data_IF_569727595999
#
_entry.id   IF_569727595999
#
_cell.length_a   1.000
_cell.length_b   1.000
_cell.length_c   1.000
_cell.angle_alpha   90.00
_cell.angle_beta   90.00
_cell.angle_gamma   90.00
#
_symmetry.space_group_name_H-M   'P 1'
#
loop_
_entity.id
_entity.type
_entity.pdbx_description
1 polymer ?
#
# COMPACT_ATOMS: atom_id res chain seq x y z
N UNK A 1 13.77 -42.62 17.95
CA UNK A 1 13.38 -41.83 17.24
C UNK A 1 14.53 -41.21 16.19
N UNK A 2 14.01 -40.67 15.13
CA UNK A 2 15.12 -40.28 14.14
C UNK A 2 15.25 -38.62 14.39
N UNK A 3 16.45 -38.20 14.04
CA UNK A 3 16.90 -36.67 14.48
C UNK A 3 16.35 -35.92 12.92
N UNK A 4 15.91 -34.64 13.32
CA UNK A 4 15.72 -33.69 12.24
C UNK A 4 16.54 -33.81 11.19
N UNK A 5 17.97 -34.37 11.55
CA UNK A 5 18.76 -34.09 10.31
C UNK A 5 18.59 -35.48 9.59
N UNK A 6 18.61 -36.52 10.03
CA UNK A 6 17.75 -38.01 9.78
C UNK A 6 16.38 -37.65 8.95
N UNK A 7 15.52 -36.98 8.95
CA UNK A 7 14.73 -36.78 8.80
C UNK A 7 14.59 -35.88 7.14
N UNK A 8 15.51 -35.10 7.28
CA UNK A 8 16.17 -34.07 6.27
C UNK A 8 17.17 -34.86 5.08
N UNK A 9 17.94 -36.02 5.80
CA UNK A 9 18.64 -37.33 4.95
C UNK A 9 20.20 -35.81 4.59
N UNK A 10 20.62 -34.96 5.22
CA UNK A 10 21.65 -34.46 5.94
C UNK A 10 22.33 -34.90 7.15
N UNK A 11 23.73 -34.49 6.88
CA UNK A 11 24.73 -34.79 8.09
C UNK A 11 24.33 -33.46 9.17
N UNK A 12 24.92 -33.84 10.34
CA UNK A 12 24.94 -32.82 11.33
C UNK A 12 25.50 -31.95 11.17
N UNK A 13 26.86 -31.69 10.43
CA UNK A 13 27.58 -31.20 10.29
C UNK A 13 27.36 -30.20 9.06
N UNK A 14 26.26 -29.96 7.96
CA UNK A 14 25.55 -30.38 6.82
C UNK A 14 25.77 -28.68 7.08
N UNK A 15 26.39 -27.38 6.22
CA UNK A 15 25.59 -26.55 5.90
C UNK A 15 24.32 -25.87 5.53
N UNK A 16 23.99 -24.83 6.03
CA UNK A 16 22.80 -24.05 5.79
C UNK A 16 21.98 -24.26 4.92
N UNK A 17 22.26 -23.87 3.43
CA UNK A 17 22.35 -23.73 2.21
C UNK A 17 22.25 -25.80 1.59
N UNK A 18 22.87 -26.62 2.33
CA UNK A 18 22.62 -28.11 1.92
C UNK A 18 21.34 -28.34 2.50
N UNK A 19 21.15 -28.10 3.88
CA UNK A 19 19.74 -28.37 4.87
C UNK A 19 18.82 -27.83 3.82
N UNK A 20 18.84 -26.44 3.35
CA UNK A 20 17.85 -25.93 2.19
C UNK A 20 17.78 -26.64 0.74
N UNK A 21 18.37 -27.28 0.47
CA UNK A 21 18.17 -27.88 -0.96
C UNK A 21 17.84 -28.81 -0.58
N UNK A 22 17.87 -29.89 0.21
CA UNK A 22 17.74 -31.34 0.72
C UNK A 22 16.26 -30.55 1.05
N UNK A 23 15.51 -29.92 1.70
CA UNK A 23 14.37 -29.95 1.79
C UNK A 23 13.24 -29.31 0.79
N UNK A 24 14.33 -28.64 -0.23
CA UNK A 24 13.22 -28.60 -1.21
C UNK A 24 13.12 -29.70 -2.05
N UNK A 25 14.32 -30.30 -2.24
CA UNK A 25 13.92 -31.20 -2.89
C UNK A 25 13.30 -32.57 -2.33
N UNK A 26 12.91 -33.33 -1.09
CA UNK A 26 12.36 -33.74 -0.49
C UNK A 26 10.53 -33.01 -0.20
N UNK A 27 10.49 -31.98 -0.24
CA UNK A 27 9.28 -31.44 -0.33
C UNK A 27 8.56 -31.09 -1.66
N UNK A 28 9.29 -31.06 -2.64
CA UNK A 28 9.02 -31.28 -4.13
C UNK A 28 8.23 -32.42 -4.63
N UNK A 29 9.13 -33.85 -3.50
CA UNK A 29 9.17 -34.83 -3.82
C UNK A 29 8.15 -35.55 -3.19
N UNK A 30 7.79 -35.35 -2.36
CA UNK A 30 6.54 -36.00 -1.09
C UNK A 30 5.69 -35.48 -1.47
N UNK A 31 5.09 -33.87 -2.05
CA UNK A 31 3.61 -32.51 -1.79
C UNK A 31 2.60 -33.29 -2.43
N UNK A 32 1.60 -33.21 -1.60
CA UNK A 32 0.66 -33.87 -1.96
C UNK A 32 -0.26 -33.57 -2.70
N UNK A 33 0.05 -32.30 -3.92
CA UNK A 33 -0.50 -32.05 -5.35
C UNK A 33 0.09 -32.94 -6.86
N UNK A 34 1.07 -33.80 -6.02
CA UNK A 34 1.54 -34.50 -6.86
C UNK A 34 1.68 -36.11 -6.68
N UNK A 35 0.57 -36.66 -5.60
CA UNK A 35 0.80 -37.85 -5.66
C UNK A 35 1.48 -38.42 -4.02
N UNK A 36 2.00 -37.53 -3.12
CA UNK A 36 3.12 -37.59 -2.23
C UNK A 36 3.29 -38.06 -0.91
N UNK A 37 3.29 -38.54 0.22
CA UNK A 37 2.73 -38.77 0.96
C UNK A 37 3.02 -37.58 2.46
N UNK A 38 1.41 -37.70 2.37
CA UNK A 38 1.12 -36.32 3.81
C UNK A 38 1.97 -36.26 4.63
N UNK A 39 1.73 -37.58 5.24
CA UNK A 39 2.74 -37.68 6.91
C UNK A 39 4.36 -37.39 6.85
N UNK A 40 5.23 -38.06 5.37
CA UNK A 40 6.48 -37.60 5.16
C UNK A 40 6.80 -36.24 5.48
N UNK A 41 5.38 -35.50 4.19
CA UNK A 41 5.89 -34.05 3.80
C UNK A 41 5.47 -33.19 5.18
N UNK A 42 4.91 -33.76 6.15
CA UNK A 42 4.53 -33.21 7.70
C UNK A 42 5.96 -33.30 8.28
N UNK A 43 6.31 -34.51 8.53
CA UNK A 43 7.93 -34.81 9.16
C UNK A 43 9.23 -34.24 8.29
N UNK A 44 9.29 -34.05 7.00
CA UNK A 44 10.42 -32.53 6.39
C UNK A 44 9.46 -31.28 6.78
N UNK A 45 8.71 -30.81 6.75
CA UNK A 45 8.75 -29.56 7.18
C UNK A 45 8.99 -29.27 8.45
N UNK A 46 8.30 -30.26 9.50
CA UNK A 46 8.67 -30.05 11.04
C UNK A 46 10.32 -30.33 11.35
N UNK A 47 11.26 -30.67 10.87
CA UNK A 47 12.05 -31.25 10.79
C UNK A 47 12.91 -29.73 9.97
N UNK A 48 12.42 -29.21 9.00
CA UNK A 48 12.91 -28.49 8.06
C UNK A 48 13.01 -27.00 8.98
N UNK A 49 11.36 -26.41 9.70
CA UNK A 49 11.00 -25.53 10.41
C UNK A 49 12.37 -25.29 11.99
N UNK A 50 12.68 -26.62 12.27
CA UNK A 50 13.50 -26.63 13.62
C UNK A 50 15.12 -26.48 13.66
N UNK A 51 15.87 -26.91 12.56
CA UNK A 51 16.98 -26.02 11.89
C UNK A 51 17.00 -25.04 10.58
N UNK A 52 16.24 -24.35 10.38
CA UNK A 52 16.65 -23.50 9.18
C UNK A 52 17.18 -22.34 9.36
N UNK A 53 17.56 -22.03 10.59
CA UNK A 53 18.20 -20.65 10.97
C UNK A 53 19.58 -21.43 11.77
N UNK A 54 20.55 -20.54 11.63
CA UNK A 54 21.48 -21.13 12.90
C UNK A 54 21.23 -21.26 14.04
N UNK A 55 20.56 -20.17 14.26
CA UNK A 55 19.90 -20.01 16.07
C UNK A 55 18.70 -20.76 16.01
N UNK A 56 18.22 -21.53 15.38
CA UNK A 56 17.10 -22.37 15.68
C UNK A 56 18.11 -23.76 16.09
N UNK A 57 18.96 -24.04 14.86
CA UNK A 57 19.79 -25.12 15.17
C UNK A 57 20.54 -25.21 16.26
N UNK A 58 21.18 -23.89 16.73
CA UNK A 58 21.64 -24.45 17.66
C UNK A 58 20.95 -24.54 19.21
N UNK A 59 20.02 -24.23 19.02
CA UNK A 59 18.87 -24.25 20.17
C UNK A 59 18.27 -25.57 20.31
N UNK A 60 18.00 -26.24 18.81
CA UNK A 60 18.10 -27.82 18.65
C UNK A 60 18.75 -28.50 18.78
N UNK A 61 20.57 -28.56 18.66
CA UNK A 61 21.50 -29.28 19.21
C UNK A 61 21.75 -28.82 20.86
N UNK A 62 21.21 -28.00 20.98
CA UNK A 62 21.35 -27.55 23.17
C UNK A 62 20.60 -28.23 23.28
N UNK A 63 19.31 -28.54 23.28
CA UNK A 63 18.43 -29.40 23.34
C UNK A 63 18.64 -30.69 23.57
N UNK A 64 19.24 -31.10 22.24
CA UNK A 64 19.64 -32.35 21.71
C UNK A 64 20.77 -33.29 23.20
N UNK A 65 21.75 -32.06 23.36
CA UNK A 65 22.71 -32.35 24.56
C UNK A 65 22.08 -32.44 25.45
N UNK A 66 21.42 -31.14 26.03
CA UNK A 66 20.75 -31.74 27.30
C UNK A 66 19.65 -32.45 27.95
N UNK A 67 20.07 -33.62 27.52
CA UNK A 67 18.61 -34.61 27.41
C UNK A 67 18.80 -35.68 29.10
N UNK A 68 18.97 -34.21 30.44
CA UNK A 68 18.98 -34.93 31.56
C UNK A 68 18.25 -33.74 32.46
N UNK A 69 17.71 -32.68 32.30
CA UNK A 69 16.49 -31.73 32.64
C UNK A 69 15.09 -31.16 32.09
N UNK A 70 14.12 -31.83 32.42
CA UNK A 70 13.03 -31.45 32.38
C UNK A 70 12.67 -29.58 31.97
N UNK A 71 12.79 -29.57 30.77
CA UNK A 71 12.01 -28.26 31.05
C UNK A 71 10.40 -28.88 29.97
N UNK A 72 9.83 -27.63 31.20
CA UNK A 72 8.28 -27.71 31.26
C UNK A 72 8.15 -26.68 29.80
N UNK A 73 7.31 -27.20 28.36
CA UNK A 73 6.73 -26.41 27.55
C UNK A 73 6.07 -25.32 28.29
N UNK A 74 6.05 -24.89 29.19
CA UNK A 74 5.03 -23.70 29.20
C UNK A 74 5.41 -22.24 29.43
N UNK A 75 7.08 -22.06 28.81
CA UNK A 75 7.37 -20.70 28.57
C UNK A 75 7.64 -20.31 27.23
N UNK A 76 7.22 -20.48 26.05
CA UNK A 76 7.01 -20.12 25.15
C UNK A 76 5.66 -19.31 24.67
N UNK A 77 5.08 -18.81 25.75
CA UNK A 77 3.79 -17.84 25.47
C UNK A 77 4.41 -16.71 24.89
N UNK A 78 5.25 -16.16 25.21
CA UNK A 78 5.45 -14.88 25.03
C UNK A 78 6.79 -14.08 24.25
N UNK A 79 6.37 -14.52 22.77
CA UNK A 79 7.96 -13.80 21.80
C UNK A 79 7.58 -14.22 20.16
N UNK A 80 6.40 -14.58 19.87
CA UNK A 80 6.31 -15.21 18.37
C UNK A 80 5.82 -14.16 17.57
N UNK A 81 7.05 -13.79 16.50
CA UNK A 81 6.43 -12.88 15.94
C UNK A 81 5.90 -13.06 15.33
N UNK A 82 4.59 -12.01 14.87
CA UNK A 82 3.30 -12.29 14.12
C UNK A 82 3.59 -13.15 12.34
N UNK A 83 4.79 -12.65 12.07
CA UNK A 83 5.22 -13.36 10.56
C UNK A 83 4.84 -14.87 10.41
N UNK A 84 4.94 -15.78 11.49
CA UNK A 84 5.14 -16.99 11.15
C UNK A 84 3.29 -17.43 11.10
N UNK A 85 2.36 -17.25 11.90
CA UNK A 85 0.90 -17.77 11.94
C UNK A 85 0.50 -16.83 10.57
N UNK A 86 1.12 -15.78 9.29
CA UNK A 86 0.63 -15.36 8.17
C UNK A 86 1.02 -15.76 6.92
N UNK A 87 2.27 -16.31 7.30
CA UNK A 87 2.74 -17.52 6.38
C UNK A 87 2.46 -18.61 6.27
N UNK A 88 1.71 -19.73 7.32
CA UNK A 88 0.96 -20.49 7.49
C UNK A 88 -0.22 -20.23 7.27
N UNK A 89 -0.80 -19.08 7.35
CA UNK A 89 -2.16 -18.64 6.69
C UNK A 89 -1.99 -18.62 4.92
N UNK A 90 -1.04 -18.37 4.76
CA UNK A 90 -1.08 -17.85 3.25
C UNK A 90 -0.58 -19.23 2.24
N UNK A 91 -0.25 -20.23 2.81
CA UNK A 91 0.08 -21.41 1.89
C UNK A 91 -0.89 -22.66 2.35
N UNK A 92 -2.10 -22.02 2.76
CA UNK A 92 -3.54 -22.92 2.67
C UNK A 92 -3.66 -24.50 3.71
N UNK A 93 -2.71 -24.17 4.82
CA UNK A 93 -3.26 -25.37 5.90
C UNK A 93 -3.54 -24.64 6.97
N UNK A 94 -4.93 -24.76 6.59
CA UNK A 94 -5.57 -25.12 7.93
C UNK A 94 -5.63 -26.16 8.73
N UNK A 95 -4.67 -26.05 10.28
CA UNK A 95 -4.49 -27.21 11.12
C UNK A 95 -5.70 -27.33 12.09
N UNK A 96 -6.15 -28.63 11.38
CA UNK A 96 -7.70 -28.95 11.99
C UNK A 96 -7.89 -30.35 11.41
N UNK A 97 -7.12 -31.05 12.52
CA UNK A 97 -7.92 -32.25 12.93
C UNK A 97 -6.93 -33.30 13.31
N UNK A 98 -6.53 -33.46 14.61
CA UNK A 98 -5.66 -33.71 15.41
C UNK A 98 -6.98 -35.15 16.04
N UNK A 99 -6.93 -36.31 16.05
CA UNK A 99 -7.80 -37.22 16.32
C UNK A 99 -7.98 -37.72 18.00
N UNK A 100 -6.64 -37.18 18.52
CA UNK A 100 -6.86 -36.87 19.89
C UNK A 100 -6.82 -35.68 20.71
N UNK A 101 -7.72 -34.96 21.18
CA UNK A 101 -7.81 -34.03 21.47
C UNK A 101 -8.71 -33.35 22.12
N UNK A 102 -9.61 -33.40 23.33
CA UNK A 102 -10.52 -32.79 23.42
C UNK A 102 -10.97 -31.59 23.42
N UNK A 103 -11.64 -31.11 21.88
CA UNK A 103 -11.98 -29.62 22.09
C UNK A 103 -12.57 -29.22 22.96
N UNK A 104 -11.66 -28.54 23.72
CA UNK A 104 -11.89 -27.00 23.88
C UNK A 104 -12.53 -26.17 22.50
N UNK A 105 -13.77 -26.04 21.90
CA UNK A 105 -13.78 -25.75 21.15
C UNK A 105 -13.58 -23.64 21.69
N UNK A 106 -12.33 -23.20 21.62
CA UNK A 106 -12.06 -21.91 21.73
C UNK A 106 -13.47 -20.98 20.52
N UNK A 107 -14.43 -21.13 21.03
CA UNK A 107 -15.28 -20.25 20.19
C UNK A 107 -15.05 -18.85 20.30
N UNK A 108 -14.06 -18.74 19.18
CA UNK A 108 -13.45 -17.03 18.51
C UNK A 108 -14.60 -16.17 19.03
N UNK A 109 -14.72 -15.29 20.10
CA UNK A 109 -16.07 -14.53 20.20
C UNK A 109 -16.30 -14.40 19.16
N UNK A 110 -17.57 -14.53 18.66
CA UNK A 110 -18.55 -14.15 17.88
C UNK A 110 -18.59 -12.49 17.66
N UNK A 111 -18.00 -11.87 16.62
CA UNK A 111 -18.04 -10.33 16.35
C UNK A 111 -18.47 -10.01 14.97
N UNK A 112 -19.09 -9.30 14.71
CA UNK A 112 -19.60 -8.65 13.74
C UNK A 112 -18.44 -8.25 12.73
N UNK A 113 -18.69 -8.67 11.10
CA UNK A 113 -17.35 -8.17 10.25
C UNK A 113 -17.36 -6.99 9.90
N UNK A 114 -16.33 -6.56 9.54
CA UNK A 114 -15.77 -5.28 9.38
C UNK A 114 -16.31 -5.21 7.44
N UNK A 115 -16.53 -3.99 7.20
CA UNK A 115 -17.46 -3.42 6.12
C UNK A 115 -16.01 -3.00 5.67
N UNK A 116 -16.04 -2.72 4.01
CA UNK A 116 -15.19 -2.28 2.95
C UNK A 116 -15.77 -1.56 2.02
N UNK A 117 -15.24 -0.37 2.20
CA UNK A 117 -15.58 0.53 0.81
C UNK A 117 -14.74 1.54 -0.09
N UNK A 118 -14.87 1.24 -1.03
CA UNK A 118 -13.55 2.31 -2.17
C UNK A 118 -14.41 4.22 -2.41
N UNK A 119 -14.10 4.76 -1.46
CA UNK A 119 -14.52 6.01 -1.90
C UNK A 119 -13.94 7.48 -2.98
N UNK A 120 -14.52 7.65 -3.81
CA UNK A 120 -13.74 8.11 -5.41
C UNK A 120 -14.11 10.03 -4.20
N UNK A 121 -12.67 10.47 -4.12
CA UNK A 121 -12.80 12.08 -4.11
C UNK A 121 -12.15 12.66 -4.81
N UNK A 122 -12.50 13.85 -5.17
CA UNK A 122 -11.72 14.57 -6.11
C UNK A 122 -10.74 15.65 -5.72
N UNK A 123 -9.61 16.02 -6.51
CA UNK A 123 -8.55 16.73 -5.39
C UNK A 123 -8.96 17.61 -5.14
N UNK A 124 -9.67 18.58 -5.48
CA UNK A 124 -10.28 19.56 -4.52
C UNK A 124 -10.73 19.29 -3.44
N UNK A 125 -11.53 17.88 -3.17
CA UNK A 125 -12.33 17.83 -2.03
C UNK A 125 -10.99 17.11 -0.83
N UNK A 126 -10.02 16.65 -1.32
CA UNK A 126 -8.63 16.51 -0.62
C UNK A 126 -8.17 17.74 0.24
N UNK A 127 -8.31 18.92 -0.16
CA UNK A 127 -7.63 19.84 0.09
C UNK A 127 -8.20 20.11 1.78
N UNK A 128 -9.60 20.15 2.24
CA UNK A 128 -10.17 20.69 3.40
C UNK A 128 -10.75 19.30 4.28
N UNK A 129 -11.16 19.29 5.21
CA UNK A 129 -12.28 18.19 6.02
C UNK A 129 -13.33 18.35 5.89
N UNK A 130 -14.07 17.28 4.98
CA UNK A 130 -15.74 17.56 4.67
C UNK A 130 -16.53 16.26 5.59
N UNK A 131 -17.55 16.71 5.57
CA UNK A 131 -18.52 14.91 5.75
C UNK A 131 -19.15 14.55 4.53
N UNK A 132 -19.18 13.47 4.71
CA UNK A 132 -19.87 12.40 3.68
C UNK A 132 -21.02 11.76 4.05
N UNK A 133 -21.70 11.46 2.97
CA UNK A 133 -23.07 10.33 3.66
C UNK A 133 -22.43 9.47 2.35
N UNK A 134 -22.25 8.29 3.14
CA UNK A 134 -22.29 7.17 1.88
C UNK A 134 -22.78 6.15 2.29
N UNK A 135 -23.57 4.94 1.44
CA UNK A 135 -24.24 3.90 1.49
C UNK A 135 -23.26 2.62 1.49
N UNK A 136 -23.62 1.90 2.85
CA UNK A 136 -23.01 0.78 2.89
C UNK A 136 -23.62 -0.42 2.66
N UNK A 137 -23.47 -1.61 2.29
CA UNK A 137 -24.37 -2.60 1.96
C UNK A 137 -24.06 -3.54 3.23
N UNK A 138 -24.55 -3.97 3.99
CA UNK A 138 -24.39 -5.41 4.90
C UNK A 138 -24.84 -6.27 4.71
N UNK A 139 -23.94 -7.27 5.50
CA UNK A 139 -23.67 -8.93 4.82
C UNK A 139 -25.44 -9.37 4.80
N UNK A 140 -26.37 -8.87 5.44
CA UNK A 140 -27.89 -9.30 5.01
C UNK A 140 -28.20 -8.47 3.97
N UNK A 141 -27.21 -7.68 3.46
CA UNK A 141 -28.40 -7.04 1.78
C UNK A 141 -28.63 -5.85 2.02
N UNK A 142 -29.06 -5.23 3.39
CA UNK A 142 -29.49 -4.03 3.91
C UNK A 142 -28.22 -2.98 3.24
N UNK A 143 -29.03 -2.16 2.85
CA UNK A 143 -28.24 -0.51 2.13
C UNK A 143 -28.42 0.31 3.63
N UNK A 144 -27.64 1.13 4.20
CA UNK A 144 -27.37 1.59 5.32
C UNK A 144 -26.60 2.53 5.16
N UNK A 145 -27.33 4.12 5.35
CA UNK A 145 -26.53 5.18 4.65
C UNK A 145 -25.80 6.10 6.47
N UNK A 146 -24.29 6.00 6.22
CA UNK A 146 -23.85 6.34 7.66
C UNK A 146 -23.14 7.66 7.00
N UNK A 147 -23.11 8.71 7.73
CA UNK A 147 -21.87 9.79 8.06
C UNK A 147 -20.63 9.33 8.07
N UNK A 148 -20.06 9.73 7.50
CA UNK A 148 -18.24 10.03 7.74
C UNK A 148 -17.58 11.09 7.36
N UNK A 149 -16.74 11.73 8.49
CA UNK A 149 -15.73 12.64 7.87
C UNK A 149 -14.36 12.04 7.48
N UNK A 150 -14.57 12.96 6.12
CA UNK A 150 -13.32 12.48 5.04
C UNK A 150 -12.16 13.89 5.71
N UNK A 151 -10.59 13.44 6.66
CA UNK A 151 -10.07 14.65 6.40
C UNK A 151 -9.14 14.99 5.34
N UNK A 152 -8.80 15.96 5.88
CA UNK A 152 -7.99 16.80 4.74
C UNK A 152 -6.42 15.80 4.36
N UNK A 153 -6.33 16.11 3.14
CA UNK A 153 -5.09 15.30 3.19
C UNK A 153 -4.96 13.79 2.81
N UNK A 154 -6.63 13.20 2.41
CA UNK A 154 -6.41 12.12 1.59
C UNK A 154 -6.04 11.75 0.27
N UNK A 155 -5.41 11.16 0.19
CA UNK A 155 -4.91 10.60 -1.27
C UNK A 155 -5.22 8.87 -1.31
N UNK A 156 -4.36 9.14 -2.29
CA UNK A 156 -4.49 7.07 -3.06
C UNK A 156 -4.09 6.40 -1.94
N UNK A 157 -4.78 5.34 -2.04
CA UNK A 157 -3.78 4.52 -1.03
C UNK A 157 -4.61 4.56 0.95
N UNK A 158 -5.13 5.70 1.31
CA UNK A 158 -5.17 5.86 2.55
C UNK A 158 -6.21 5.47 2.74
N UNK A 159 -6.61 4.57 3.75
CA UNK A 159 -7.33 3.34 4.82
C UNK A 159 -7.75 4.23 6.26
N UNK A 160 -8.97 4.47 6.43
CA UNK A 160 -9.94 5.06 7.25
C UNK A 160 -10.65 4.19 8.11
N UNK A 161 -10.44 4.05 9.31
CA UNK A 161 -11.30 2.91 10.27
C UNK A 161 -12.20 3.56 10.69
N UNK A 162 -13.92 3.31 10.88
CA UNK A 162 -14.50 4.10 11.65
C UNK A 162 -15.32 3.08 12.23
N UNK A 163 -14.82 3.41 13.30
CA UNK A 163 -15.81 2.23 15.23
C UNK A 163 -16.89 1.99 14.38
N UNK A 164 -17.45 0.69 14.38
CA UNK A 164 -19.18 1.29 14.41
C UNK A 164 -20.02 1.00 13.37
N UNK A 165 -18.96 1.76 12.61
CA UNK A 165 -20.08 1.93 11.44
C UNK A 165 -20.11 0.51 10.20
N UNK A 166 -19.87 -0.48 10.75
CA UNK A 166 -19.74 -1.42 9.82
C UNK A 166 -20.54 -2.23 9.87
N UNK A 167 -20.74 -3.87 9.71
CA UNK A 167 -21.65 -4.92 9.61
C UNK A 167 -22.64 -4.90 10.87
N UNK A 168 -23.61 -5.47 10.93
CA UNK A 168 -24.39 -5.43 12.09
C UNK A 168 -25.34 -6.44 12.05
N UNK A 169 -24.40 -7.66 11.59
CA UNK A 169 -25.28 -9.11 11.13
C UNK A 169 -25.79 -9.61 12.80
N UNK A 170 -25.09 -9.81 13.76
CA UNK A 170 -25.49 -10.32 15.28
C UNK A 170 -25.56 -9.06 15.31
N UNK A 171 -27.08 -8.55 16.60
CA UNK A 171 -27.66 -7.41 16.23
C UNK A 171 -27.55 -7.44 18.08
N UNK A 172 -27.24 -8.73 18.60
CA UNK A 172 -26.42 -8.76 19.98
C UNK A 172 -25.34 -8.24 20.49
N UNK A 173 -24.75 -8.32 19.45
CA UNK A 173 -22.79 -7.90 19.60
C UNK A 173 -22.48 -6.60 18.92
N UNK A 174 -21.64 -5.74 19.56
CA UNK A 174 -20.89 -4.50 18.39
C UNK A 174 -21.35 -4.55 17.49
N UNK A 175 -21.54 -3.22 16.60
CA UNK A 175 -21.38 -3.60 15.28
C UNK A 175 -19.90 -3.48 14.66
N UNK A 176 -19.32 -3.97 13.81
CA UNK A 176 -18.00 -4.14 13.00
C UNK A 176 -17.78 -2.64 12.65
N UNK A 177 -16.89 -2.46 12.11
CA UNK A 177 -15.66 -1.53 11.88
C UNK A 177 -15.96 -0.87 10.36
N UNK A 178 -16.19 0.18 9.46
CA UNK A 178 -16.52 0.60 8.23
C UNK A 178 -14.96 0.88 8.38
N UNK A 179 -14.50 -0.01 6.90
CA UNK A 179 -12.90 0.66 6.28
C UNK A 179 -13.22 1.17 4.77
N UNK A 180 -13.12 2.56 4.76
CA UNK A 180 -12.95 3.50 3.97
C UNK A 180 -11.64 3.24 2.92
N UNK A 181 -11.44 3.13 1.77
CA UNK A 181 -10.30 3.27 0.76
C UNK A 181 -11.00 4.14 0.08
N UNK A 182 -9.98 5.74 -0.27
CA UNK A 182 -9.84 6.56 -0.18
C UNK A 182 -9.38 6.50 -1.88
N UNK A 183 -10.07 6.90 -2.84
CA UNK A 183 -9.46 7.42 -4.75
C UNK A 183 -9.30 8.48 -5.17
N UNK A 184 -8.21 9.20 -5.32
CA UNK A 184 -8.28 10.37 -5.57
C UNK A 184 -8.88 10.19 -7.18
N UNK A 185 -10.05 11.22 -7.87
CA UNK A 185 -10.01 11.07 -9.25
C UNK A 185 -9.33 11.94 -9.69
N UNK A 186 -8.84 11.89 -10.81
CA UNK A 186 -7.92 12.56 -11.53
C UNK A 186 -8.78 13.82 -11.92
N UNK A 187 -7.64 15.01 -12.17
CA UNK A 187 -7.93 15.91 -12.38
C UNK A 187 -7.38 16.72 -13.74
N UNK A 188 -8.18 16.42 -14.97
CA UNK A 188 -7.15 17.17 -16.42
C UNK A 188 -6.47 18.36 -16.18
N UNK A 189 -6.38 19.35 -15.56
CA UNK A 189 -5.31 20.45 -15.21
C UNK A 189 -4.19 19.93 -14.63
N UNK A 190 -4.29 18.86 -13.23
CA UNK A 190 -3.10 18.56 -12.65
C UNK A 190 -2.79 17.18 -12.65
N UNK A 191 -1.30 16.76 -12.43
CA UNK A 191 -0.90 15.77 -12.38
C UNK A 191 -0.69 15.50 -10.60
N UNK A 192 -0.77 14.92 -10.20
CA UNK A 192 -0.54 14.19 -8.58
C UNK A 192 1.01 13.86 -8.35
N UNK A 193 1.99 14.23 -8.13
CA UNK A 193 3.15 13.42 -7.63
C UNK A 193 3.52 13.45 -6.01
N UNK A 194 3.28 12.74 -5.24
CA UNK A 194 3.35 12.73 -3.93
C UNK A 194 2.11 13.91 -3.19
N UNK A 195 2.79 15.08 -2.90
CA UNK A 195 1.49 15.81 -2.23
C UNK A 195 2.19 16.85 -3.23
N UNK A 196 2.78 17.43 -4.12
CA UNK A 196 2.88 18.25 -5.12
C UNK A 196 2.13 18.25 -6.53
N UNK A 197 1.77 18.99 -6.54
CA UNK A 197 1.00 19.33 -8.32
C UNK A 197 1.63 19.21 -9.34
N UNK A 198 1.26 19.16 -10.51
CA UNK A 198 1.99 19.62 -11.62
C UNK A 198 1.31 19.91 -12.33
N UNK A 199 1.71 21.04 -13.48
CA UNK A 199 0.29 21.20 -14.31
C UNK A 199 1.18 22.33 -15.41
N UNK A 200 0.57 22.28 -16.41
CA UNK A 200 0.94 22.85 -17.76
C UNK A 200 0.69 24.09 -17.64
N UNK A 201 1.52 25.16 -18.11
CA UNK A 201 1.42 26.54 -18.37
C UNK A 201 1.61 26.83 -20.12
N UNK A 202 0.60 26.89 -20.69
CA UNK A 202 0.58 27.58 -21.92
C UNK A 202 1.29 28.76 -22.08
N UNK A 203 2.09 28.95 -22.93
CA UNK A 203 2.38 30.36 -22.53
C UNK A 203 2.80 30.58 -24.11
N UNK A 204 2.31 32.10 -24.57
CA UNK A 204 2.12 32.14 -26.72
C UNK A 204 4.09 32.66 -27.01
N UNK A 205 4.51 32.20 -27.71
CA UNK A 205 6.14 31.88 -28.01
C UNK A 205 6.85 33.38 -27.84
N UNK A 206 5.47 34.69 -28.42
CA UNK A 206 5.65 36.13 -28.14
C UNK A 206 6.11 36.48 -27.07
N UNK A 207 5.15 35.81 -26.35
CA UNK A 207 4.79 36.18 -24.67
C UNK A 207 6.26 35.79 -23.92
N UNK A 208 6.74 34.32 -24.41
CA UNK A 208 7.89 33.57 -23.83
C UNK A 208 9.34 34.18 -24.05
N UNK A 209 9.67 35.07 -25.27
CA UNK A 209 10.52 36.04 -25.87
C UNK A 209 10.39 36.98 -24.98
N UNK A 210 9.39 37.92 -25.18
CA UNK A 210 9.77 39.09 -24.07
C UNK A 210 9.77 39.08 -22.74
N UNK A 211 8.62 38.04 -22.24
CA UNK A 211 8.60 38.04 -20.75
C UNK A 211 7.03 38.58 -20.61
N UNK A 212 6.10 38.42 -19.86
CA UNK A 212 4.63 38.40 -19.66
C UNK A 212 4.22 38.36 -17.69
N UNK A 213 3.33 39.24 -17.66
CA UNK A 213 2.50 37.89 -16.51
C UNK A 213 1.40 37.26 -17.04
N UNK A 214 0.99 36.52 -16.47
CA UNK A 214 0.13 35.32 -16.95
C UNK A 214 -0.92 35.15 -15.73
N UNK A 215 -2.08 35.30 -15.60
CA UNK A 215 -3.10 34.38 -14.64
C UNK A 215 -3.25 32.54 -14.24
N UNK A 216 -2.78 32.19 -13.65
CA UNK A 216 -3.28 30.69 -13.73
C UNK A 216 -4.14 30.51 -12.28
N UNK A 217 -5.24 29.88 -12.55
CA UNK A 217 -5.96 29.27 -11.65
C UNK A 217 -5.58 27.63 -10.87
N UNK A 218 -5.36 28.02 -9.66
CA UNK A 218 -4.58 26.70 -8.78
C UNK A 218 -6.15 25.82 -8.45
N UNK A 219 -5.91 24.57 -8.09
CA UNK A 219 -6.51 23.84 -7.56
C UNK A 219 -8.37 24.26 -6.42
N UNK A 220 -7.91 25.27 -5.59
CA UNK A 220 -8.80 25.60 -5.20
C UNK A 220 -9.04 26.82 -5.86
N UNK A 221 -9.16 27.06 -7.06
CA UNK A 221 -10.47 28.31 -7.53
C UNK A 221 -9.76 29.13 -7.74
N UNK A 222 -8.46 29.60 -6.92
CA UNK A 222 -7.87 30.96 -6.63
C UNK A 222 -6.85 31.52 -8.02
N UNK A 223 -6.85 32.71 -8.19
CA UNK A 223 -5.95 32.90 -9.21
C UNK A 223 -5.01 33.74 -8.71
N UNK A 224 -3.77 33.52 -9.46
CA UNK A 224 -2.57 33.98 -8.82
C UNK A 224 -1.60 34.55 -10.17
N UNK A 225 -1.10 35.84 -9.92
CA UNK A 225 -0.34 35.98 -11.38
C UNK A 225 0.94 35.35 -11.19
N UNK A 226 1.38 34.90 -12.27
CA UNK A 226 2.76 34.30 -11.94
C UNK A 226 3.56 35.42 -13.64
N UNK A 227 5.02 36.02 -13.31
CA UNK A 227 5.90 36.71 -13.69
C UNK A 227 6.40 35.62 -14.69
N UNK A 228 6.55 35.77 -16.07
CA UNK A 228 7.49 34.93 -16.95
C UNK A 228 8.13 35.44 -17.58
N UNK A 229 9.63 35.14 -17.16
CA UNK A 229 10.88 35.57 -17.55
C UNK A 229 11.06 35.98 -19.12
N UNK A 230 11.47 36.81 -19.37
CA UNK A 230 12.26 37.18 -21.08
C UNK A 230 12.94 35.99 -21.52
N UNK A 231 12.86 35.39 -22.46
CA UNK A 231 13.16 33.95 -22.86
C UNK A 231 13.46 32.83 -22.13
N UNK A 232 11.66 32.75 -21.82
CA UNK A 232 11.62 31.44 -21.05
C UNK A 232 11.28 30.07 -22.48
N UNK A 233 11.73 29.36 -21.76
CA UNK A 233 11.84 28.06 -22.59
C UNK A 233 11.45 26.32 -21.99
N UNK A 234 10.54 25.83 -23.61
CA UNK A 234 9.56 25.06 -22.67
C UNK A 234 10.26 24.18 -21.68
N UNK A 235 9.73 23.65 -21.33
CA UNK A 235 9.81 23.28 -19.97
C UNK A 235 10.61 23.81 -19.03
N UNK A 236 11.02 24.76 -18.80
CA UNK A 236 10.75 26.07 -17.69
C UNK A 236 9.54 25.25 -16.61
N UNK A 237 10.42 25.23 -15.46
CA UNK A 237 9.69 25.11 -14.43
C UNK A 237 9.32 26.26 -13.54
N UNK A 238 8.08 26.26 -13.10
CA UNK A 238 7.91 27.39 -12.39
C UNK A 238 7.22 27.06 -11.09
N UNK A 239 7.73 27.42 -9.67
CA UNK A 239 7.00 26.89 -8.19
C UNK A 239 6.50 27.58 -7.57
N UNK A 240 5.05 27.24 -7.44
CA UNK A 240 4.20 27.91 -6.66
C UNK A 240 4.19 27.72 -5.34
N UNK A 241 4.76 27.85 -4.08
CA UNK A 241 4.97 27.02 -2.77
C UNK A 241 3.33 27.33 -2.19
N UNK A 242 3.20 26.17 -1.92
CA UNK A 242 1.99 25.79 -0.97
C UNK A 242 0.88 25.62 -1.56
N UNK A 243 1.16 25.22 -2.98
CA UNK A 243 -0.23 25.57 -3.85
C UNK A 243 -0.81 23.59 -3.83
N UNK A 244 -0.17 23.15 -3.23
CA UNK A 244 -0.15 21.61 -3.51
C UNK A 244 -0.96 20.80 -2.93
N UNK A 245 -1.11 19.57 -2.56
CA UNK A 245 -2.01 18.62 -1.85
C UNK A 245 -1.81 18.24 -0.44
N UNK A 246 -2.87 19.14 0.53
CA UNK A 246 -1.89 18.58 2.54
C UNK A 246 -1.81 17.48 2.42
N UNK A 247 -0.51 17.99 2.99
CA UNK A 247 0.12 16.56 3.87
C UNK A 247 0.01 16.52 5.62
N UNK A 248 -0.84 15.46 5.58
CA UNK A 248 -1.04 14.89 6.97
C UNK A 248 0.08 14.75 8.41
N UNK A 249 1.18 13.88 7.44
CA UNK A 249 2.67 14.07 8.22
C UNK A 249 3.45 15.69 8.35
N UNK A 250 3.37 15.96 7.45
CA UNK A 250 4.45 17.31 7.82
C UNK A 250 3.42 18.22 8.02
N UNK A 251 2.16 18.28 8.53
CA UNK A 251 1.04 19.63 8.60
C UNK A 251 1.19 20.58 7.38
N UNK A 252 1.45 20.40 6.42
CA UNK A 252 1.28 21.58 4.93
C UNK A 252 1.36 21.31 4.11
N UNK A 253 1.01 21.88 3.02
CA UNK A 253 0.80 22.04 1.76
C UNK A 253 2.09 21.57 1.40
N UNK A 254 2.00 20.96 0.42
CA UNK A 254 3.07 20.76 -1.29
C UNK A 254 2.98 22.11 -2.00
N UNK A 255 3.83 21.77 -3.15
CA UNK A 255 3.89 22.79 -4.23
C UNK A 255 3.28 22.51 -5.42
N UNK A 256 2.79 23.44 -5.85
CA UNK A 256 2.29 23.46 -7.49
C UNK A 256 3.96 23.68 -8.34
N UNK A 257 4.15 22.92 -9.36
CA UNK A 257 4.89 23.14 -10.53
C UNK A 257 3.90 23.27 -11.55
N UNK A 258 4.49 24.73 -12.32
CA UNK A 258 3.93 24.56 -13.72
C UNK A 258 5.00 24.46 -14.59
N UNK A 259 4.78 23.66 -15.54
CA UNK A 259 5.54 23.80 -16.84
C UNK A 259 5.32 24.23 -17.82
N UNK A 260 6.46 25.05 -18.40
CA UNK A 260 6.23 26.11 -19.44
C UNK A 260 6.01 25.18 -21.12
N UNK A 261 4.82 25.19 -20.95
CA UNK A 261 4.22 24.68 -22.84
C UNK A 261 4.22 26.03 -23.62
N UNK A 262 5.23 25.73 -24.57
CA UNK A 262 5.46 27.04 -25.25
C UNK A 262 4.51 26.97 -26.83
N UNK A 263 3.96 27.84 -27.01
CA UNK A 263 2.18 27.87 -27.93
C UNK A 263 2.95 28.54 -28.93
N UNK A 264 2.88 28.38 -30.19
CA UNK A 264 3.12 29.02 -31.72
C UNK A 264 1.71 29.41 -31.77
N UNK A 265 1.14 30.35 -32.02
CA UNK A 265 -0.08 31.28 -32.59
C UNK A 265 0.03 30.77 -33.85
N UNK A 266 -1.00 30.41 -34.30
CA UNK A 266 -1.44 30.06 -35.92
C UNK A 266 -2.63 30.85 -36.64
N UNK A 267 -2.92 31.64 -35.90
CA UNK A 267 -3.24 32.96 -36.58
C UNK A 267 -3.33 34.28 -36.47
N UNK A 268 -1.89 34.29 -37.23
CA UNK A 268 -1.38 35.56 -37.29
C UNK A 268 -1.80 36.73 -39.05
N UNK A 269 -1.53 37.76 -38.35
CA UNK A 269 -2.37 38.82 -39.57
C UNK A 269 -0.87 38.79 -40.46
N UNK A 270 -0.89 39.54 -41.55
CA UNK A 270 -0.16 39.65 -42.44
C UNK A 270 0.89 40.63 -42.24
N UNK A 271 0.43 41.58 -41.36
CA UNK A 271 1.50 43.00 -41.11
C UNK A 271 2.25 42.04 -39.59
N UNK A 272 1.45 41.17 -38.88
CA UNK A 272 2.40 40.45 -37.78
C UNK A 272 3.29 39.22 -38.10
N UNK A 273 2.92 38.27 -39.28
CA UNK A 273 3.93 38.12 -40.34
C UNK A 273 5.05 38.46 -40.84
N UNK A 274 4.57 39.37 -41.63
CA UNK A 274 5.80 40.19 -42.19
C UNK A 274 6.90 41.37 -40.61
N UNK A 275 6.83 41.12 -39.55
CA UNK A 275 7.59 41.76 -38.65
C UNK A 275 8.20 40.36 -37.98
N UNK A 276 7.71 38.91 -38.01
CA UNK A 276 8.14 37.93 -37.25
C UNK A 276 9.30 37.48 -38.77
N UNK A 277 8.96 37.62 -39.84
CA UNK A 277 9.91 37.79 -41.00
C UNK A 277 11.40 38.79 -40.56
N UNK A 278 11.08 40.17 -40.40
CA UNK A 278 12.13 40.66 -40.15
C UNK A 278 13.53 40.28 -39.33
N UNK A 279 12.23 40.11 -38.22
CA UNK A 279 13.01 39.19 -36.98
C UNK A 279 13.87 38.26 -37.14
N UNK A 280 13.92 37.57 -38.03
CA UNK A 280 14.01 35.92 -38.07
C UNK A 280 15.37 35.94 -39.22
N UNK A 281 15.05 37.74 -40.09
CA UNK A 281 16.05 37.70 -41.21
C UNK A 281 17.55 38.04 -40.67
N UNK A 282 17.26 38.57 -39.36
CA UNK A 282 18.25 40.25 -38.47
C UNK A 282 19.25 39.12 -37.45
N UNK A 283 19.47 37.60 -37.57
CA UNK A 283 19.60 36.98 -37.32
C UNK A 283 20.83 36.51 -37.92
#
# INVERSE_FOLDING_TARGET
>A
MSTHYETLGVSESATQEEIKKAYRSLASKNHPDKGGDTAKFQSIQAAYAAIETPEKRAQYDAERNNRGQHFRFQDFGHGASPDIEDLLRNFGFSFGQSPFGQHQHHQQPRRNKYLRINLPVHLVDSLDSQKRVVSVRTTRGEEQTVEIEVPRGVHNSTIIKYPGLGDNFFTSLPRGDLHVHFHLLPDPRFEVSGYDLVAALDINCLNAIIGCEQEFQTLDNKTFSITIPAGTQMGTKFKVPAQGLYSAQQNQRGNLYLIANIIVPTNLSQEQLDIVRKLATTQ
#
